data_IF_923712808757
#
_entry.id   IF_923712808757
#
_cell.length_a   1.000
_cell.length_b   1.000
_cell.length_c   1.000
_cell.angle_alpha   90.00
_cell.angle_beta   90.00
_cell.angle_gamma   90.00
#
_symmetry.space_group_name_H-M   'P 1'
#
loop_
_entity.id
_entity.type
_entity.pdbx_description
1 polymer ?
#
# COMPACT_ATOMS: atom_id res chain seq x y z
N UNK A 1 15.93 1.36 -31.19
CA UNK A 1 16.21 2.27 -29.74
C UNK A 1 16.10 1.03 -29.01
N UNK A 2 16.94 0.93 -27.76
CA UNK A 2 17.41 -0.04 -26.75
C UNK A 2 16.41 0.90 -25.86
N UNK A 3 15.59 0.32 -25.67
CA UNK A 3 14.82 1.45 -24.01
C UNK A 3 15.32 0.50 -22.97
N UNK A 4 16.20 0.88 -22.24
CA UNK A 4 16.82 0.21 -21.14
C UNK A 4 15.44 0.23 -20.27
N UNK A 5 14.59 -0.72 -20.11
CA UNK A 5 13.48 -0.70 -19.18
C UNK A 5 14.31 -0.61 -17.66
N UNK A 6 14.60 0.28 -17.14
CA UNK A 6 14.64 0.42 -15.69
C UNK A 6 13.42 -0.14 -15.13
N UNK A 7 13.15 -1.25 -14.76
CA UNK A 7 12.56 -1.58 -13.59
C UNK A 7 12.91 -1.12 -12.60
N UNK A 8 13.19 0.00 -11.46
CA UNK A 8 12.52 -0.24 -10.34
C UNK A 8 12.07 -0.92 -9.68
N UNK A 9 11.92 -2.33 -9.73
CA UNK A 9 11.72 -3.43 -9.41
C UNK A 9 10.57 -2.75 -8.13
N UNK A 10 9.36 -2.26 -8.19
CA UNK A 10 8.36 -1.86 -7.30
C UNK A 10 7.86 -3.35 -7.19
N UNK A 11 8.59 -4.14 -6.41
CA UNK A 11 8.35 -6.02 -6.02
C UNK A 11 7.04 -5.52 -5.68
N UNK A 12 5.70 -6.25 -6.19
CA UNK A 12 4.31 -5.93 -5.40
C UNK A 12 4.13 -6.39 -4.04
N UNK A 13 5.11 -7.96 -3.99
CA UNK A 13 5.23 -8.05 -2.70
C UNK A 13 5.79 -7.30 -1.51
N UNK A 14 6.83 -6.54 -2.09
CA UNK A 14 7.68 -5.72 -0.91
C UNK A 14 6.78 -4.52 -0.75
N UNK A 15 6.07 -4.08 -1.74
CA UNK A 15 5.33 -2.94 -1.73
C UNK A 15 4.19 -3.73 -0.75
N UNK A 16 3.52 -4.61 -0.78
CA UNK A 16 2.45 -5.41 0.14
C UNK A 16 3.13 -4.83 1.85
N UNK A 17 3.84 -5.54 1.81
CA UNK A 17 4.79 -5.65 3.28
C UNK A 17 4.97 -4.19 3.77
N UNK A 18 5.71 -3.65 2.63
CA UNK A 18 5.55 -1.83 3.70
C UNK A 18 5.00 -1.61 3.47
N UNK A 19 3.84 -2.06 3.12
CA UNK A 19 2.13 -0.68 3.02
C UNK A 19 1.66 -1.32 4.26
N UNK A 20 1.64 -2.68 4.59
CA UNK A 20 1.06 -3.22 5.93
C UNK A 20 2.29 -2.22 7.11
N UNK A 21 3.37 -1.84 6.80
CA UNK A 21 4.21 -1.70 8.27
C UNK A 21 3.47 -0.23 8.62
N UNK A 22 3.54 0.66 7.24
CA UNK A 22 3.16 1.42 7.16
C UNK A 22 1.23 2.10 7.83
N UNK A 23 1.21 1.23 7.31
CA UNK A 23 -0.43 0.69 7.78
C UNK A 23 -0.92 0.46 9.53
N UNK A 24 0.14 -0.09 10.27
CA UNK A 24 0.38 -0.56 11.52
C UNK A 24 1.13 0.41 12.50
N UNK A 25 2.07 0.41 11.89
CA UNK A 25 3.43 1.13 12.68
C UNK A 25 3.63 2.76 12.51
N UNK A 26 3.15 3.41 11.52
CA UNK A 26 3.50 4.61 10.73
C UNK A 26 4.95 4.40 9.69
N UNK A 27 4.95 6.30 9.93
CA UNK A 27 6.78 6.24 8.85
C UNK A 27 6.06 6.49 7.98
N UNK A 28 7.23 6.43 7.08
CA UNK A 28 7.17 6.86 5.21
C UNK A 28 6.31 5.97 4.42
N UNK A 29 5.60 6.57 3.35
CA UNK A 29 4.67 5.57 2.87
C UNK A 29 5.60 5.09 1.78
N UNK A 30 5.82 3.99 1.36
CA UNK A 30 6.18 2.79 0.64
C UNK A 30 6.06 3.99 -1.00
N UNK A 31 7.33 3.37 -1.64
CA UNK A 31 7.45 3.96 -3.04
C UNK A 31 6.32 3.18 -4.13
N UNK A 32 5.78 3.94 -5.21
CA UNK A 32 4.99 3.16 -6.19
C UNK A 32 5.40 3.61 -7.39
N UNK A 33 5.97 4.36 -7.52
CA UNK A 33 7.08 5.25 -8.91
C UNK A 33 7.69 4.09 -9.51
N UNK A 34 7.51 4.04 -10.86
CA UNK A 34 8.68 3.93 -11.79
C UNK A 34 9.72 4.79 -13.05
N UNK A 35 10.36 4.75 -12.24
CA UNK A 35 11.31 5.52 -13.69
C UNK A 35 12.18 4.79 -14.38
N UNK A 36 11.50 5.60 -16.10
CA UNK A 36 12.33 4.67 -17.24
C UNK A 36 13.31 5.97 -17.62
N UNK A 37 14.30 5.64 -17.88
CA UNK A 37 15.60 5.84 -18.71
C UNK A 37 15.48 5.51 -20.04
N UNK A 38 15.52 6.69 -21.08
CA UNK A 38 15.25 6.00 -22.41
C UNK A 38 16.90 6.72 -23.42
N UNK A 39 17.38 5.08 -23.67
CA UNK A 39 18.55 5.79 -24.57
C UNK A 39 19.94 5.75 -23.79
N UNK A 40 19.69 5.62 -22.55
CA UNK A 40 20.49 5.44 -21.82
C UNK A 40 21.14 4.33 -21.43
N UNK A 41 22.24 3.29 -20.74
CA UNK A 41 22.13 2.60 -19.94
C UNK A 41 22.11 3.13 -18.50
N UNK A 42 21.82 1.78 -17.98
CA UNK A 42 21.16 2.69 -16.10
C UNK A 42 22.51 1.65 -15.52
N UNK A 43 23.05 2.94 -14.46
CA UNK A 43 23.94 2.38 -13.78
C UNK A 43 23.85 2.56 -12.40
N UNK A 44 23.66 1.57 -11.36
CA UNK A 44 23.78 2.05 -9.60
C UNK A 44 24.16 2.83 -9.19
N UNK A 45 25.39 3.66 -10.36
CA UNK A 45 26.69 4.59 -10.11
C UNK A 45 26.20 6.04 -10.57
N UNK A 46 24.97 6.27 -11.64
CA UNK A 46 24.92 7.37 -12.24
C UNK A 46 23.90 7.61 -11.43
N UNK A 47 23.85 9.09 -11.13
CA UNK A 47 22.51 9.63 -10.76
C UNK A 47 21.13 9.91 -11.68
N UNK A 48 20.06 9.81 -11.55
CA UNK A 48 19.15 9.53 -12.82
C UNK A 48 18.81 11.29 -12.52
N UNK A 49 19.51 12.43 -12.53
CA UNK A 49 19.72 13.99 -12.61
C UNK A 49 20.54 14.27 -13.94
N UNK A 50 21.19 13.11 -14.37
CA UNK A 50 21.93 13.33 -15.25
C UNK A 50 21.18 12.60 -16.58
N UNK A 51 20.56 11.64 -16.46
CA UNK A 51 19.92 11.30 -17.76
C UNK A 51 19.13 12.41 -18.38
N UNK A 52 19.18 12.17 -19.79
CA UNK A 52 18.96 13.15 -20.80
C UNK A 52 16.95 13.27 -21.07
N UNK A 53 16.98 11.79 -21.06
CA UNK A 53 15.15 11.87 -20.81
C UNK A 53 14.49 10.84 -19.94
N UNK A 54 13.83 11.06 -19.09
CA UNK A 54 13.10 10.47 -17.82
C UNK A 54 12.15 10.18 -17.95
N UNK A 55 10.96 9.36 -18.15
CA UNK A 55 9.52 9.29 -17.50
C UNK A 55 9.15 8.66 -16.43
N UNK A 56 8.76 9.39 -14.80
CA UNK A 56 8.18 8.96 -14.06
C UNK A 56 6.54 8.55 -14.28
N UNK A 57 6.64 6.76 -13.77
CA UNK A 57 5.55 6.28 -14.13
C UNK A 57 4.43 6.04 -12.54
N UNK A 58 3.26 6.58 -12.73
CA UNK A 58 2.65 6.27 -11.37
C UNK A 58 1.80 5.29 -11.41
N UNK A 59 2.12 3.98 -10.39
CA UNK A 59 1.12 3.18 -10.16
C UNK A 59 -0.39 3.16 -9.58
N UNK A 60 -1.31 3.39 -9.87
CA UNK A 60 -2.67 3.79 -9.31
C UNK A 60 -2.93 3.35 -8.86
N UNK A 61 -2.81 1.96 -8.97
CA UNK A 61 -3.58 1.32 -7.35
C UNK A 61 -3.11 1.13 -6.54
N UNK A 62 -1.11 1.52 -6.48
CA UNK A 62 -0.40 1.54 -5.05
C UNK A 62 -1.06 2.91 -4.69
N UNK A 63 -1.27 4.24 -5.24
CA UNK A 63 -1.34 5.33 -4.91
C UNK A 63 -2.58 5.38 -4.11
N UNK A 64 -3.53 4.90 -4.79
CA UNK A 64 -4.96 5.08 -4.17
C UNK A 64 -5.13 4.11 -2.69
N UNK A 65 -3.96 3.15 -2.83
CA UNK A 65 -3.86 2.43 -1.53
C UNK A 65 -3.04 3.10 -0.28
N UNK A 66 -2.15 3.72 -0.46
CA UNK A 66 -1.78 4.51 -0.06
C UNK A 66 -2.75 5.98 0.83
N UNK A 67 -3.11 6.50 -0.39
CA UNK A 67 -4.50 7.44 -0.18
C UNK A 67 -5.45 6.93 0.71
N UNK A 68 -6.06 5.83 0.87
CA UNK A 68 -6.89 5.39 1.69
C UNK A 68 -6.77 4.96 2.98
N UNK A 69 -5.12 4.64 3.51
CA UNK A 69 -4.34 4.40 4.66
C UNK A 69 -4.24 6.16 5.09
N UNK A 70 -3.72 7.13 4.32
CA UNK A 70 -4.16 8.10 4.68
C UNK A 70 -5.19 8.88 5.32
N UNK A 71 -6.46 8.83 4.40
CA UNK A 71 -7.60 9.28 4.75
C UNK A 71 -8.02 8.44 6.44
N UNK A 72 -8.02 7.25 6.39
CA UNK A 72 -8.77 6.42 7.66
C UNK A 72 -7.69 6.91 8.62
N UNK A 73 -6.53 7.87 8.84
CA UNK A 73 -5.53 8.22 9.74
C UNK A 73 -6.04 9.58 9.86
N UNK A 74 -6.82 9.97 8.89
CA UNK A 74 -7.09 11.83 9.15
C UNK A 74 -8.35 11.66 10.00
N UNK A 75 -8.90 10.85 9.35
CA UNK A 75 -10.28 10.44 10.55
C UNK A 75 -10.27 10.13 12.04
N UNK A 76 -9.43 9.53 12.29
CA UNK A 76 -8.86 8.81 13.31
C UNK A 76 -8.23 10.34 14.07
N UNK A 77 -7.69 11.11 13.83
CA UNK A 77 -7.44 11.86 14.77
C UNK A 77 -8.09 13.16 14.89
N UNK A 78 -9.77 13.00 14.35
CA UNK A 78 -10.24 13.80 15.39
C UNK A 78 -10.74 13.04 16.68
N UNK A 79 -10.21 14.40 17.89
CA UNK A 79 -10.47 14.08 19.21
C UNK A 79 -11.46 12.93 19.78
N UNK A 80 -11.47 12.10 21.36
CA UNK A 80 -12.11 11.42 21.99
C UNK A 80 -12.90 12.14 22.56
N UNK A 81 -14.56 12.44 21.77
CA UNK A 81 -15.66 12.79 22.86
C UNK A 81 -16.75 11.58 22.38
N UNK A 82 -16.93 10.42 23.74
CA UNK A 82 -17.99 9.52 23.21
C UNK A 82 -19.31 10.01 22.68
N UNK A 83 -19.35 9.30 21.86
CA UNK A 83 -20.73 9.24 21.86
C UNK A 83 -20.87 7.89 20.74
N UNK A 84 -21.49 6.85 21.17
CA UNK A 84 -22.25 5.63 21.15
C UNK A 84 -23.26 6.12 19.72
N UNK A 85 -22.69 5.83 18.54
CA UNK A 85 -23.67 5.77 17.55
C UNK A 85 -23.35 4.06 16.46
N UNK A 86 -24.42 2.93 16.78
CA UNK A 86 -24.57 2.48 16.00
C UNK A 86 -23.73 1.89 14.74
N UNK A 87 -23.19 0.85 14.85
CA UNK A 87 -22.51 0.35 13.35
C UNK A 87 -23.52 -1.20 12.94
N UNK A 88 -24.43 -1.33 12.21
CA UNK A 88 -25.78 -2.03 12.04
C UNK A 88 -25.06 -3.53 11.16
N UNK A 89 -23.38 -3.53 10.81
CA UNK A 89 -22.56 -4.74 10.08
C UNK A 89 -21.47 -5.20 10.97
N UNK A 90 -21.59 -4.84 12.37
CA UNK A 90 -20.64 -6.26 13.08
C UNK A 90 -21.55 -7.45 13.01
N UNK A 91 -22.08 -8.32 12.14
CA UNK A 91 -22.24 -9.55 12.55
C UNK A 91 -20.68 -10.41 12.54
N UNK A 92 -20.63 -10.74 14.31
CA UNK A 92 -19.63 -11.40 14.34
C UNK A 92 -19.95 -13.11 13.92
N UNK A 93 -19.45 -13.09 13.92
CA UNK A 93 -19.46 -14.84 13.06
C UNK A 93 -19.17 -15.38 14.44
N UNK A 94 -20.40 -16.12 15.02
CA UNK A 94 -20.62 -16.69 16.11
C UNK A 94 -19.63 -17.96 16.17
N UNK A 95 -18.97 -18.86 17.00
CA UNK A 95 -18.60 -20.11 16.76
C UNK A 95 -19.66 -21.06 17.28
N UNK A 96 -19.73 -22.05 15.77
CA UNK A 96 -20.83 -22.90 16.43
C UNK A 96 -20.34 -23.95 16.99
N UNK A 97 -20.92 -24.28 18.13
CA UNK A 97 -20.62 -24.83 19.52
C UNK A 97 -21.26 -26.31 18.97
N UNK A 98 -20.40 -27.30 18.52
CA UNK A 98 -20.82 -28.33 18.03
C UNK A 98 -20.91 -29.62 19.03
N UNK A 99 -21.44 -29.40 20.23
CA UNK A 99 -21.04 -30.43 21.59
C UNK A 99 -23.06 -30.56 22.02
N UNK A 100 -23.45 -31.46 20.79
CA UNK A 100 -24.71 -32.00 21.26
C UNK A 100 -25.66 -32.78 20.35
N UNK A 101 -24.63 -33.65 20.32
CA UNK A 101 -25.60 -34.91 19.67
C UNK A 101 -25.10 -36.41 20.72
N UNK A 102 -25.72 -36.27 21.40
CA UNK A 102 -26.22 -37.27 22.08
C UNK A 102 -27.57 -37.74 21.87
N UNK A 103 -28.01 -38.52 20.68
CA UNK A 103 -29.34 -39.17 20.64
C UNK A 103 -29.52 -39.83 21.95
N UNK A 104 -30.78 -40.28 22.26
CA UNK A 104 -31.48 -41.75 22.73
C UNK A 104 -31.75 -42.17 21.79
#
# INVERSE_FOLDING_TARGET
>A
MLVDLVFTNVHYWDFCVELELYKTMGGNPPDYHVTLCFGEEFSDRDPTEDKLITAKIEQVMASESIQQVESLRASHSQDPDLEETSFPYLIQLMPVDTSDMIYP
#
